data_IF_939250615370
#
_entry.id   IF_939250615370
#
_cell.length_a   1.000
_cell.length_b   1.000
_cell.length_c   1.000
_cell.angle_alpha   90.00
_cell.angle_beta   90.00
_cell.angle_gamma   90.00
#
_symmetry.space_group_name_H-M   'P 1'
#
loop_
_entity.id
_entity.type
_entity.pdbx_description
1 polymer ?
#
# COMPACT_ATOMS: atom_id res chain seq x y z
N UNK A 1 3.31 -60.72 25.35
CA UNK A 1 4.79 -60.15 25.61
C UNK A 1 5.39 -58.88 24.66
N UNK A 2 5.36 -58.04 24.79
CA UNK A 2 6.29 -57.01 24.58
C UNK A 2 5.51 -56.04 22.78
N UNK A 3 4.33 -55.43 22.73
CA UNK A 3 4.92 -53.72 22.95
C UNK A 3 5.56 -53.21 22.02
N UNK A 4 5.41 -52.29 20.97
CA UNK A 4 5.43 -51.36 21.16
C UNK A 4 4.76 -49.91 20.01
N UNK A 5 4.48 -48.85 20.32
CA UNK A 5 3.52 -47.76 20.15
C UNK A 5 3.99 -47.47 18.38
N UNK A 6 2.67 -46.72 17.87
CA UNK A 6 2.05 -45.58 17.18
C UNK A 6 3.50 -45.09 16.27
N UNK A 7 2.85 -44.08 15.48
CA UNK A 7 3.19 -42.74 14.79
C UNK A 7 4.21 -42.75 13.66
N UNK A 8 3.58 -42.93 12.43
CA UNK A 8 4.56 -41.88 11.02
C UNK A 8 3.33 -42.14 9.77
N UNK A 9 2.20 -41.62 10.33
CA UNK A 9 0.98 -41.26 8.81
C UNK A 9 1.84 -40.25 8.44
N UNK A 10 2.73 -39.55 7.51
CA UNK A 10 2.72 -38.47 6.69
C UNK A 10 4.57 -38.28 6.34
N UNK A 11 4.66 -38.93 5.42
CA UNK A 11 5.43 -38.34 4.38
C UNK A 11 5.50 -38.32 2.55
N UNK A 12 3.63 -39.46 2.55
CA UNK A 12 4.19 -39.38 1.15
C UNK A 12 3.38 -38.00 0.65
N UNK A 13 2.72 -37.51 1.07
CA UNK A 13 1.88 -35.82 0.43
C UNK A 13 3.07 -35.25 -0.07
N UNK A 14 4.37 -34.50 0.66
CA UNK A 14 5.04 -34.06 0.62
C UNK A 14 5.78 -34.25 -0.61
N UNK A 15 6.02 -35.99 -1.11
CA UNK A 15 6.83 -36.15 -2.02
C UNK A 15 6.00 -35.99 -3.06
N UNK A 16 4.44 -36.16 -3.46
CA UNK A 16 4.17 -36.10 -4.78
C UNK A 16 3.87 -34.50 -4.67
N UNK A 17 3.91 -33.55 -3.78
CA UNK A 17 3.55 -32.47 -4.05
C UNK A 17 4.78 -31.67 -4.87
N UNK A 18 6.27 -32.08 -4.75
CA UNK A 18 7.60 -31.88 -4.82
C UNK A 18 7.67 -32.48 -6.39
N UNK A 19 7.58 -33.51 -6.56
CA UNK A 19 7.17 -34.08 -7.80
C UNK A 19 6.51 -33.27 -8.74
N UNK A 20 5.17 -32.97 -8.24
CA UNK A 20 3.96 -31.81 -8.94
C UNK A 20 4.91 -30.70 -9.36
N UNK A 21 5.74 -30.02 -8.61
CA UNK A 21 6.24 -28.92 -8.90
C UNK A 21 7.60 -29.03 -9.74
N UNK A 22 8.66 -29.97 -9.72
CA UNK A 22 9.57 -30.11 -10.15
C UNK A 22 9.31 -30.89 -11.22
N UNK A 23 8.14 -31.32 -12.01
CA UNK A 23 7.09 -31.84 -13.17
C UNK A 23 6.61 -30.64 -13.84
N UNK A 24 6.45 -30.14 -13.08
CA UNK A 24 5.48 -28.62 -13.17
C UNK A 24 6.96 -27.30 -14.15
N UNK A 25 7.67 -27.51 -13.40
CA UNK A 25 8.77 -26.32 -13.72
C UNK A 25 9.35 -27.13 -14.61
N UNK A 26 9.61 -28.46 -15.10
CA UNK A 26 10.53 -29.17 -16.45
C UNK A 26 9.23 -29.01 -17.41
N UNK A 27 8.02 -29.26 -17.51
CA UNK A 27 7.10 -28.79 -18.28
C UNK A 27 7.01 -27.50 -18.73
N UNK A 28 7.15 -26.52 -17.63
CA UNK A 28 7.36 -25.16 -17.68
C UNK A 28 8.55 -24.44 -19.18
N UNK A 29 9.56 -25.20 -18.69
CA UNK A 29 11.04 -25.12 -18.97
C UNK A 29 10.95 -25.37 -20.64
N UNK A 30 10.78 -26.95 -21.34
CA UNK A 30 10.62 -27.57 -22.38
C UNK A 30 9.50 -26.84 -22.91
N UNK A 31 8.22 -26.70 -22.51
CA UNK A 31 7.43 -25.54 -23.83
C UNK A 31 8.35 -24.63 -24.65
N UNK A 32 8.11 -24.97 -25.82
CA UNK A 32 8.72 -23.92 -26.73
C UNK A 32 7.49 -22.89 -26.86
N UNK A 33 8.06 -21.81 -26.51
CA UNK A 33 6.83 -20.32 -26.07
C UNK A 33 6.87 -20.07 -27.34
N UNK A 34 5.57 -20.11 -28.31
CA UNK A 34 4.79 -19.45 -29.61
C UNK A 34 4.65 -18.31 -28.73
N UNK A 35 5.43 -16.88 -29.07
CA UNK A 35 5.71 -15.05 -28.54
C UNK A 35 3.89 -14.89 -28.77
N UNK A 36 3.27 -15.42 -28.44
CA UNK A 36 1.81 -14.31 -28.13
C UNK A 36 0.72 -14.32 -26.92
N UNK A 37 1.10 -14.98 -25.80
CA UNK A 37 0.53 -13.96 -24.40
C UNK A 37 1.51 -14.00 -24.04
N UNK A 38 1.87 -12.46 -23.31
CA UNK A 38 2.60 -12.29 -22.14
C UNK A 38 1.45 -11.51 -21.18
N UNK A 39 1.99 -12.93 -19.92
CA UNK A 39 1.56 -12.48 -18.57
C UNK A 39 2.48 -10.96 -18.53
N UNK A 40 2.11 -10.38 -18.39
CA UNK A 40 2.68 -9.12 -18.22
C UNK A 40 2.67 -9.46 -16.89
N UNK A 41 4.25 -8.87 -16.40
CA UNK A 41 4.38 -8.54 -14.93
C UNK A 41 4.06 -6.83 -14.98
N UNK A 42 2.69 -6.87 -13.81
CA UNK A 42 2.11 -5.70 -13.73
C UNK A 42 2.78 -4.96 -13.30
N UNK A 43 3.13 -3.52 -13.90
CA UNK A 43 3.77 -2.56 -12.96
C UNK A 43 2.86 -1.92 -11.77
N UNK A 44 3.97 -1.58 -10.66
CA UNK A 44 2.61 -0.78 -9.61
C UNK A 44 2.17 -0.08 -10.20
N UNK A 45 2.33 0.80 -11.20
CA UNK A 45 1.31 1.80 -11.59
C UNK A 45 -0.35 1.05 -11.95
N UNK A 46 0.12 -0.24 -13.00
CA UNK A 46 -1.13 -0.87 -13.10
C UNK A 46 -2.05 -1.64 -11.70
N UNK A 47 -1.31 -2.13 -10.83
CA UNK A 47 -1.69 -2.53 -9.54
C UNK A 47 -2.37 -1.73 -8.99
N UNK A 48 -2.34 -0.22 -8.97
CA UNK A 48 -2.60 1.19 -7.98
C UNK A 48 -4.09 1.33 -8.97
N UNK A 49 -3.66 1.04 -10.58
CA UNK A 49 -4.97 1.45 -11.10
C UNK A 49 -5.57 0.73 -11.67
N UNK A 50 -5.42 -0.71 -11.43
CA UNK A 50 -6.71 -1.85 -11.70
C UNK A 50 -7.33 -2.15 -10.23
N UNK A 51 -6.83 -1.52 -9.07
CA UNK A 51 -7.73 -2.11 -7.82
C UNK A 51 -9.01 -1.76 -7.91
N UNK A 52 -9.85 -2.37 -8.07
CA UNK A 52 -11.29 -2.64 -7.73
C UNK A 52 -11.25 -2.17 -5.88
N UNK A 53 -11.79 -0.92 -5.65
CA UNK A 53 -12.17 -0.45 -3.97
C UNK A 53 -13.18 -1.13 -3.48
N UNK A 54 -13.92 -1.31 -4.14
CA UNK A 54 -15.44 -1.99 -3.27
C UNK A 54 -15.35 -3.55 -3.40
N UNK A 55 -14.36 -4.21 -4.41
CA UNK A 55 -14.14 -5.72 -4.14
C UNK A 55 -12.87 -5.87 -3.00
N UNK A 56 -11.46 -5.06 -2.95
CA UNK A 56 -11.13 -5.43 -2.87
C UNK A 56 -9.79 -3.91 -1.81
N UNK A 57 -10.60 -3.52 -1.20
CA UNK A 57 -10.92 -2.64 -0.38
C UNK A 57 -9.41 -3.06 1.14
N UNK A 58 -8.95 -2.19 1.54
CA UNK A 58 -7.88 -2.45 2.74
C UNK A 58 -8.59 -2.46 3.52
N UNK A 59 -8.59 -3.26 4.17
CA UNK A 59 -9.65 -3.54 5.73
C UNK A 59 -8.80 -3.53 7.07
N UNK A 60 -8.21 -2.97 7.11
CA UNK A 60 -7.23 -2.83 8.38
C UNK A 60 -6.69 -0.88 8.82
N UNK A 61 -6.95 -0.52 9.13
CA UNK A 61 -5.92 0.76 9.22
C UNK A 61 -4.90 1.32 8.80
N UNK A 62 -3.77 0.24 9.12
CA UNK A 62 -2.52 -0.02 8.25
C UNK A 62 -2.62 -0.07 6.78
N UNK A 63 -3.53 -1.15 6.43
CA UNK A 63 -3.33 -1.50 5.07
C UNK A 63 -4.17 -0.01 4.62
N UNK A 64 -4.87 0.39 5.25
CA UNK A 64 -5.19 1.95 3.96
C UNK A 64 -4.03 2.73 4.14
N UNK A 65 -3.37 3.10 5.19
CA UNK A 65 -2.07 3.63 5.28
C UNK A 65 -1.47 3.15 4.45
N UNK A 66 -1.05 1.78 4.31
CA UNK A 66 -0.11 1.31 3.25
C UNK A 66 -0.27 1.57 1.64
N UNK A 67 -1.40 1.37 1.13
CA UNK A 67 -2.49 1.54 0.20
C UNK A 67 -1.88 2.89 -0.59
N UNK A 68 -2.26 4.03 0.77
CA UNK A 68 -1.87 5.21 0.49
C UNK A 68 -0.40 5.81 -0.02
N UNK A 69 0.38 5.06 1.12
CA UNK A 69 1.89 5.21 1.01
C UNK A 69 2.69 4.60 -0.32
N UNK A 70 1.98 3.22 -1.08
CA UNK A 70 2.57 2.97 -1.84
C UNK A 70 1.95 3.69 -2.83
N UNK A 71 0.94 4.70 -3.04
CA UNK A 71 0.65 5.27 -4.26
C UNK A 71 1.24 6.63 -4.21
N UNK A 72 1.28 7.01 -3.20
CA UNK A 72 2.75 8.26 -3.00
C UNK A 72 4.14 8.00 -3.33
N UNK A 73 4.68 6.72 -3.28
CA UNK A 73 5.79 6.48 -4.18
C UNK A 73 6.13 6.36 -5.30
N UNK A 74 4.60 5.27 -5.90
CA UNK A 74 4.19 5.95 -7.43
C UNK A 74 4.37 7.12 -8.18
N UNK A 75 3.25 8.11 -7.36
CA UNK A 75 2.84 9.04 -8.07
C UNK A 75 4.62 9.96 -7.89
N UNK A 76 5.44 10.25 -7.28
CA UNK A 76 6.57 10.85 -6.91
C UNK A 76 7.36 10.61 -7.10
N UNK A 77 7.40 9.34 -8.18
CA UNK A 77 8.54 8.71 -8.97
C UNK A 77 9.32 9.78 -9.83
N UNK A 78 8.95 10.83 -10.32
CA UNK A 78 8.73 11.40 -11.45
C UNK A 78 8.67 11.14 -12.92
N UNK A 79 7.99 9.81 -13.10
CA UNK A 79 7.86 9.16 -14.59
C UNK A 79 6.21 9.11 -14.77
N UNK A 80 5.50 10.09 -14.05
CA UNK A 80 4.40 9.97 -14.27
C UNK A 80 3.52 11.34 -15.36
N UNK A 81 2.64 10.74 -16.16
CA UNK A 81 2.13 12.19 -16.96
C UNK A 81 0.71 12.68 -16.23
N UNK A 82 0.70 13.96 -16.44
CA UNK A 82 -0.14 14.44 -15.54
C UNK A 82 -1.46 13.60 -15.49
N UNK A 83 -2.38 12.77 -16.57
CA UNK A 83 -2.91 12.01 -16.77
C UNK A 83 -2.91 10.66 -16.19
N UNK A 84 -1.95 10.45 -15.39
CA UNK A 84 -1.95 9.60 -14.89
C UNK A 84 -2.06 9.58 -13.25
N UNK A 85 -1.34 11.29 -13.07
CA UNK A 85 -1.57 11.48 -11.57
C UNK A 85 -3.01 11.51 -11.44
N UNK A 86 -3.89 12.33 -12.53
CA UNK A 86 -5.09 12.90 -12.34
C UNK A 86 -6.38 11.63 -11.58
N UNK A 87 -5.75 10.26 -12.33
CA UNK A 87 -6.27 8.77 -12.45
C UNK A 87 -6.49 8.59 -11.37
N UNK A 88 -4.97 8.48 -10.80
CA UNK A 88 -4.53 7.82 -9.27
C UNK A 88 -5.04 8.81 -8.30
N UNK A 89 -5.36 10.42 -8.34
CA UNK A 89 -5.72 11.15 -7.68
C UNK A 89 -6.87 11.09 -7.37
N UNK A 90 -7.90 10.60 -8.24
CA UNK A 90 -9.44 9.99 -8.43
C UNK A 90 -9.35 8.73 -7.46
N UNK A 91 -8.50 8.11 -7.14
CA UNK A 91 -8.51 6.61 -6.74
C UNK A 91 -8.40 7.01 -5.99
N UNK A 92 -7.38 7.78 -5.01
CA UNK A 92 -6.79 7.62 -3.81
C UNK A 92 -7.80 8.09 -2.93
N UNK A 93 -9.10 9.12 -3.67
CA UNK A 93 -9.96 10.04 -2.77
C UNK A 93 -11.11 8.45 -2.39
N UNK A 94 -11.04 6.96 -2.70
CA UNK A 94 -12.11 6.13 -2.47
C UNK A 94 -11.85 5.99 -0.73
N UNK A 95 -10.56 5.94 -0.44
CA UNK A 95 -10.21 5.79 0.92
C UNK A 95 -9.87 6.78 2.10
N UNK A 96 -10.49 8.31 1.62
CA UNK A 96 -10.19 9.61 2.24
C UNK A 96 -12.24 9.61 2.93
N UNK A 97 -11.95 10.00 4.11
CA UNK A 97 -13.19 10.23 4.92
C UNK A 97 -14.32 11.16 4.32
N UNK A 98 -15.40 11.09 4.15
CA UNK A 98 -16.42 12.15 3.92
C UNK A 98 -16.08 13.64 4.02
N UNK A 99 -15.41 13.85 5.18
CA UNK A 99 -15.58 15.10 5.40
C UNK A 99 -14.21 15.43 5.14
N UNK A 100 -12.84 14.91 5.14
CA UNK A 100 -11.63 15.68 4.21
C UNK A 100 -11.90 15.83 2.67
N UNK A 101 -12.85 14.74 1.96
CA UNK A 101 -13.48 15.08 1.02
C UNK A 101 -14.12 16.51 0.36
N UNK A 102 -15.01 16.92 1.66
CA UNK A 102 -16.15 17.93 1.56
C UNK A 102 -14.97 18.86 1.77
N UNK A 103 -13.77 19.03 2.74
CA UNK A 103 -13.00 20.41 2.64
C UNK A 103 -11.86 20.30 1.50
N UNK A 104 -11.78 19.52 0.75
CA UNK A 104 -10.94 19.57 -0.22
C UNK A 104 -11.99 19.09 -1.73
N UNK A 105 -12.10 20.37 -1.89
CA UNK A 105 -13.21 19.71 -3.44
C UNK A 105 -11.97 19.68 -4.37
N UNK A 106 -12.29 18.48 -5.44
CA UNK A 106 -11.76 17.76 -6.24
C UNK A 106 -10.81 18.19 -7.22
N UNK A 107 -10.98 19.77 -7.69
CA UNK A 107 -10.24 20.11 -8.31
C UNK A 107 -9.19 21.04 -7.51
N UNK A 108 -9.53 21.60 -6.67
CA UNK A 108 -8.70 22.24 -5.61
C UNK A 108 -7.72 21.67 -5.48
N UNK A 109 -7.98 20.29 -4.82
CA UNK A 109 -7.06 19.55 -4.29
C UNK A 109 -6.17 18.89 -5.49
N UNK A 110 -6.43 18.40 -6.63
CA UNK A 110 -6.30 18.03 -7.85
C UNK A 110 -4.82 19.20 -8.38
N UNK A 111 -5.32 20.53 -8.24
CA UNK A 111 -4.58 21.17 -8.77
C UNK A 111 -3.38 21.65 -7.55
N UNK A 112 -3.56 21.89 -6.10
CA UNK A 112 -2.42 21.92 -5.68
C UNK A 112 -1.26 20.53 -5.38
N UNK A 113 -2.07 19.04 -5.94
CA UNK A 113 -1.65 17.94 -5.87
C UNK A 113 -0.34 18.27 -6.98
N UNK A 114 -1.22 18.25 -8.34
CA UNK A 114 -0.26 18.59 -9.29
C UNK A 114 1.30 19.49 -9.33
N UNK A 115 0.67 20.88 -8.95
CA UNK A 115 1.99 21.79 -8.26
C UNK A 115 3.06 21.39 -7.06
N UNK A 116 2.40 20.28 -6.31
CA UNK A 116 3.35 19.99 -5.58
C UNK A 116 4.45 18.76 -6.30
N UNK A 117 3.55 17.89 -7.16
CA UNK A 117 4.41 16.67 -7.67
C UNK A 117 5.47 17.44 -8.77
N UNK A 118 5.12 19.14 -9.60
CA UNK A 118 6.18 19.65 -10.24
C UNK A 118 7.15 20.22 -9.53
N UNK A 119 6.60 20.66 -8.38
CA UNK A 119 7.81 21.05 -7.52
C UNK A 119 8.67 20.03 -6.90
N UNK A 120 8.31 18.80 -6.64
CA UNK A 120 8.92 17.77 -6.45
C UNK A 120 10.03 17.41 -7.83
N UNK A 121 9.53 17.28 -8.98
CA UNK A 121 10.42 16.62 -10.02
C UNK A 121 11.03 18.03 -10.25
N UNK A 122 10.81 18.88 -10.36
CA UNK A 122 11.93 20.26 -10.56
C UNK A 122 12.75 19.96 -9.61
N UNK A 123 12.73 19.68 -8.30
CA UNK A 123 14.00 19.22 -7.11
C UNK A 123 14.55 18.20 -7.16
N UNK A 124 14.27 17.63 -8.34
CA UNK A 124 14.72 15.96 -8.08
C UNK A 124 14.26 15.33 -7.20
N UNK A 125 13.34 15.39 -6.31
CA UNK A 125 12.44 14.55 -5.04
C UNK A 125 11.90 13.18 -5.56
N UNK A 126 12.24 12.32 -4.79
CA UNK A 126 11.63 10.99 -4.74
C UNK A 126 11.38 10.58 -3.49
N UNK A 127 9.86 9.96 -3.84
CA UNK A 127 9.41 9.22 -2.19
C UNK A 127 10.20 8.21 -2.41
N UNK A 128 11.48 7.58 -1.68
CA UNK A 128 11.76 6.40 -2.59
C UNK A 128 11.38 5.16 -1.31
N UNK A 129 11.23 5.44 -0.09
CA UNK A 129 10.99 4.59 0.74
C UNK A 129 10.00 5.18 2.10
N UNK A 130 9.08 4.25 2.53
CA UNK A 130 8.45 4.10 3.87
C UNK A 130 8.42 3.63 5.11
N UNK A 131 8.23 3.89 6.07
CA UNK A 131 8.08 2.79 7.29
C UNK A 131 6.67 3.09 8.05
N UNK A 132 6.10 2.47 8.14
CA UNK A 132 4.84 2.51 8.98
C UNK A 132 4.89 1.73 10.31
N UNK A 133 4.53 2.62 11.18
CA UNK A 133 4.86 1.67 12.59
C UNK A 133 4.65 0.16 12.59
N UNK A 134 4.70 -0.33 13.70
CA UNK A 134 4.37 -1.73 13.70
C UNK A 134 2.77 -1.55 14.46
N UNK A 135 1.98 -2.35 14.85
CA UNK A 135 0.60 -2.94 15.45
C UNK A 135 0.44 -2.53 16.40
N UNK A 136 1.40 -3.24 17.07
CA UNK A 136 1.38 -2.57 18.37
C UNK A 136 1.32 -1.70 18.74
N UNK A 137 1.79 -0.56 18.38
CA UNK A 137 1.87 0.99 18.58
C UNK A 137 0.43 1.47 17.99
N UNK A 138 -0.26 1.27 17.37
CA UNK A 138 -1.43 1.95 16.79
C UNK A 138 -2.44 2.00 18.40
N UNK A 139 -2.55 3.29 18.07
CA UNK A 139 -3.56 4.04 19.00
C UNK A 139 -4.86 3.71 18.46
N UNK A 140 -5.84 2.72 19.34
CA UNK A 140 -7.51 2.94 18.62
C UNK A 140 -8.22 3.73 20.06
N UNK A 141 -9.33 4.52 19.24
CA UNK A 141 -9.95 4.93 20.51
C UNK A 141 -11.84 5.46 19.42
N UNK A 142 -12.33 5.23 20.30
CA UNK A 142 -13.71 5.27 20.14
C UNK A 142 -14.39 6.88 20.91
N UNK A 143 -14.77 8.01 19.96
CA UNK A 143 -15.50 8.68 20.55
C UNK A 143 -16.39 9.18 19.48
N UNK A 144 -17.63 9.44 20.39
CA UNK A 144 -19.04 9.61 19.89
C UNK A 144 -19.62 8.93 18.79
N UNK A 145 -19.46 7.46 19.48
CA UNK A 145 -19.82 6.36 18.31
C UNK A 145 -18.98 6.47 17.58
N UNK A 146 -17.97 6.78 17.11
CA UNK A 146 -17.16 6.31 15.95
C UNK A 146 -15.59 6.02 16.45
N UNK A 147 -15.14 4.71 15.79
CA UNK A 147 -14.14 4.41 15.98
C UNK A 147 -12.88 5.10 15.26
N UNK A 148 -11.84 5.34 15.71
CA UNK A 148 -11.20 6.14 14.89
C UNK A 148 -9.47 5.24 15.64
N UNK A 149 -8.43 5.34 14.39
CA UNK A 149 -6.96 5.04 14.53
C UNK A 149 -5.95 5.96 14.26
N UNK A 150 -5.03 5.63 14.87
CA UNK A 150 -3.44 6.61 14.58
C UNK A 150 -2.70 5.60 14.54
N UNK A 151 -2.04 6.27 13.15
CA UNK A 151 -0.73 5.83 12.87
C UNK A 151 0.43 6.55 12.16
N UNK A 152 1.16 6.87 12.89
CA UNK A 152 2.57 7.12 12.27
C UNK A 152 3.38 6.51 11.13
N UNK A 153 3.83 7.27 10.30
CA UNK A 153 4.25 7.19 9.09
C UNK A 153 5.20 7.95 8.82
N UNK A 154 6.94 7.49 8.26
CA UNK A 154 7.68 8.01 8.18
C UNK A 154 8.35 7.44 6.62
N UNK A 155 8.33 8.55 5.50
CA UNK A 155 8.87 8.50 4.47
C UNK A 155 9.98 9.08 4.24
N UNK A 156 10.85 8.44 3.26
CA UNK A 156 12.41 8.90 2.84
C UNK A 156 12.46 9.22 1.57
N UNK A 157 12.71 10.64 1.69
CA UNK A 157 12.58 11.33 0.26
C UNK A 157 14.05 11.72 -0.02
N UNK A 158 14.39 10.93 -1.41
CA UNK A 158 15.76 11.66 -2.14
C UNK A 158 15.46 12.64 -2.71
N UNK A 159 16.95 13.46 -2.24
CA UNK A 159 17.15 15.08 -3.46
C UNK A 159 18.52 14.89 -3.38
N UNK A 160 19.03 14.21 -4.14
CA UNK A 160 20.47 14.13 -4.89
C UNK A 160 20.72 13.17 -4.28
N UNK A 161 21.46 13.47 -3.46
CA UNK A 161 22.44 12.52 -2.36
C UNK A 161 21.54 12.94 -0.93
N UNK A 162 20.96 13.51 -0.54
CA UNK A 162 20.34 13.88 0.52
C UNK A 162 19.19 12.81 0.83
N UNK A 163 18.59 12.84 1.96
CA UNK A 163 18.10 11.40 2.42
C UNK A 163 17.27 12.54 3.52
N UNK A 164 16.01 13.23 3.13
CA UNK A 164 15.35 14.00 4.14
C UNK A 164 14.04 12.74 4.54
N UNK A 165 13.88 13.03 5.75
CA UNK A 165 13.14 12.18 6.44
C UNK A 165 11.84 13.13 6.82
N UNK A 166 10.47 12.71 6.10
CA UNK A 166 8.99 13.24 6.65
C UNK A 166 8.47 12.72 7.39
N UNK A 167 7.72 12.77 8.28
CA UNK A 167 6.93 12.54 9.39
C UNK A 167 5.57 12.65 9.46
N UNK A 168 4.51 11.76 9.48
CA UNK A 168 3.29 12.34 9.09
C UNK A 168 2.50 10.58 10.18
N UNK A 169 1.61 11.71 11.15
CA UNK A 169 0.21 10.89 11.52
C UNK A 169 -0.73 10.81 10.94
N UNK A 170 -0.99 9.76 10.67
CA UNK A 170 -2.70 9.62 9.72
C UNK A 170 -3.38 9.51 11.67
N UNK A 171 -4.43 10.00 11.23
CA UNK A 171 -5.72 9.88 11.81
C UNK A 171 -7.23 9.46 10.89
N UNK A 172 -7.79 7.93 11.18
CA UNK A 172 -8.57 7.05 10.63
C UNK A 172 -9.58 7.10 11.20
N UNK A 173 -10.79 7.15 10.47
CA UNK A 173 -12.24 7.01 11.46
C UNK A 173 -12.83 5.99 10.27
N UNK A 174 -13.32 5.23 11.19
CA UNK A 174 -14.64 4.12 10.34
C UNK A 174 -15.75 4.56 10.08
N UNK A 175 -15.74 4.57 8.92
CA UNK A 175 -17.08 4.84 7.98
C UNK A 175 -18.64 4.02 8.58
N UNK A 176 -19.87 4.21 8.18
CA UNK A 176 -21.00 3.83 8.60
C UNK A 176 -21.24 2.23 8.09
N UNK A 177 -20.10 1.78 7.28
CA UNK A 177 -20.33 0.54 6.53
C UNK A 177 -18.95 -0.29 6.79
N UNK A 178 -18.03 0.04 8.31
CA UNK A 178 -17.35 -0.46 8.43
C UNK A 178 -15.98 -0.41 8.02
N UNK A 179 -15.48 0.49 6.89
CA UNK A 179 -14.13 0.59 6.09
C UNK A 179 -13.79 1.78 7.23
N UNK A 180 -12.59 1.65 7.30
CA UNK A 180 -11.03 2.36 7.82
C UNK A 180 -10.84 3.66 6.48
N UNK A 181 -11.23 5.00 6.95
CA UNK A 181 -10.71 6.03 5.98
C UNK A 181 -9.83 7.03 6.41
N UNK A 182 -9.18 7.19 5.86
CA UNK A 182 -8.51 8.68 6.33
C UNK A 182 -8.91 10.20 6.75
N UNK A 183 -9.27 10.12 7.64
CA UNK A 183 -9.67 11.65 8.28
C UNK A 183 -9.00 12.53 8.13
N UNK A 184 -7.55 12.74 8.35
CA UNK A 184 -6.62 13.86 8.26
C UNK A 184 -5.18 12.97 8.50
N UNK A 185 -4.12 13.81 8.11
CA UNK A 185 -2.51 13.76 8.61
C UNK A 185 -1.81 14.99 9.46
N UNK A 186 -1.31 14.92 10.36
CA UNK A 186 -0.75 16.01 10.72
C UNK A 186 1.34 15.65 10.21
N UNK A 187 1.95 16.88 10.22
CA UNK A 187 3.09 16.53 10.11
C UNK A 187 3.65 16.28 11.69
N UNK A 188 4.46 15.00 11.69
CA UNK A 188 5.68 14.53 12.75
C UNK A 188 6.28 14.91 12.88
N UNK A 189 7.03 14.24 14.13
CA UNK A 189 8.38 14.47 14.61
C UNK A 189 9.22 12.86 14.52
N UNK A 190 10.73 13.56 14.35
CA UNK A 190 11.15 11.93 14.61
C UNK A 190 11.16 11.43 16.13
N UNK A 191 10.64 11.66 17.14
CA UNK A 191 10.52 10.97 18.41
C UNK A 191 9.13 10.69 18.50
N UNK A 192 8.53 10.84 17.83
CA UNK A 192 6.88 10.28 17.49
C UNK A 192 6.68 8.53 16.96
N UNK A 193 8.45 8.53 16.55
CA UNK A 193 8.34 6.93 16.09
C UNK A 193 9.40 5.91 16.87
N UNK A 194 10.13 6.39 17.41
CA UNK A 194 10.93 6.33 18.62
C UNK A 194 10.56 5.86 19.94
N UNK A 195 9.38 5.84 20.30
CA UNK A 195 8.54 5.22 21.60
C UNK A 195 8.05 3.94 21.33
#
# INVERSE_FOLDING_TARGET
MKEFMSKAKKPMIFIILAALIVGYYFYLSNRKVDNNDSIAKKTPLTEITDRDLDKNYPGTPKSVVTYYSNILKVMYSGNLSDKDVENIAAKLRGIFDDELLTLNPYDEYLKRLQDEIKDYKSAGRIIADYVIENNSNMEFLTYKGKDYAKIDVMYFIHEGKNIIKNYEKFTLRKDDSGRWKILYWEVGKASDMEE
#
